data_IF_380546969056
#
_entry.id   IF_380546969056
#
_cell.length_a   1.000
_cell.length_b   1.000
_cell.length_c   1.000
_cell.angle_alpha   90.00
_cell.angle_beta   90.00
_cell.angle_gamma   90.00
#
_symmetry.space_group_name_H-M   'P 1'
#
loop_
_entity.id
_entity.type
_entity.pdbx_description
1 polymer ?
#
# COMPACT_ATOMS: atom_id res chain seq x y z
N UNK A 1 3.05 -10.76 -31.14
CA UNK A 1 2.67 -11.23 -29.86
C UNK A 1 2.66 -9.86 -29.07
N UNK A 2 2.22 -9.91 -28.02
CA UNK A 2 2.72 -8.80 -26.62
C UNK A 2 3.44 -9.63 -25.76
N UNK A 3 4.27 -9.62 -24.86
CA UNK A 3 5.71 -9.84 -24.36
C UNK A 3 5.43 -9.34 -22.83
N UNK A 4 5.09 -9.83 -21.99
CA UNK A 4 4.96 -9.69 -20.56
C UNK A 4 6.44 -8.61 -20.55
N UNK A 5 7.41 -9.28 -20.23
CA UNK A 5 8.91 -8.92 -20.13
C UNK A 5 9.64 -7.47 -21.12
N UNK A 6 8.93 -7.09 -22.18
CA UNK A 6 8.87 -6.31 -23.32
C UNK A 6 8.32 -5.22 -23.01
N UNK A 7 6.77 -5.24 -22.76
CA UNK A 7 6.43 -4.26 -22.56
C UNK A 7 6.24 -3.56 -21.52
N UNK A 8 6.48 -4.60 -20.19
CA UNK A 8 6.77 -3.76 -19.19
C UNK A 8 8.19 -2.88 -18.70
N UNK A 9 8.89 -3.16 -19.58
CA UNK A 9 10.39 -2.00 -19.71
C UNK A 9 10.11 -0.96 -20.64
N UNK A 10 9.31 -0.79 -21.51
CA UNK A 10 8.80 0.34 -22.20
C UNK A 10 9.01 1.45 -21.67
N UNK A 11 9.61 2.49 -22.21
CA UNK A 11 9.70 3.93 -21.83
C UNK A 11 8.31 4.85 -21.20
N UNK A 12 7.34 4.44 -21.53
CA UNK A 12 6.04 4.60 -21.25
C UNK A 12 5.86 4.01 -19.85
N UNK A 13 6.03 3.09 -20.19
CA UNK A 13 5.21 2.16 -18.73
C UNK A 13 6.02 2.33 -17.34
N UNK A 14 7.36 2.73 -17.79
CA UNK A 14 8.45 3.06 -16.45
C UNK A 14 8.08 4.15 -16.23
N UNK A 15 7.44 5.11 -17.02
CA UNK A 15 7.19 6.31 -16.85
C UNK A 15 5.84 6.52 -15.95
N UNK A 16 4.53 5.19 -16.05
CA UNK A 16 3.87 5.08 -15.32
C UNK A 16 4.03 4.52 -13.65
N UNK A 17 5.29 3.71 -13.64
CA UNK A 17 6.08 3.16 -12.43
C UNK A 17 6.44 4.89 -11.59
N UNK A 18 7.10 5.40 -12.33
CA UNK A 18 7.54 6.50 -11.38
C UNK A 18 6.51 7.27 -11.35
N UNK A 19 5.11 7.78 -11.66
CA UNK A 19 4.46 8.41 -11.52
C UNK A 19 3.12 8.19 -10.22
N UNK A 20 3.38 6.60 -10.44
CA UNK A 20 2.86 6.33 -9.48
C UNK A 20 2.92 6.49 -8.05
N UNK A 21 4.45 5.95 -8.02
CA UNK A 21 5.23 6.06 -6.92
C UNK A 21 5.03 7.18 -5.97
N UNK A 22 5.23 8.66 -7.09
CA UNK A 22 5.51 10.03 -6.51
C UNK A 22 3.98 10.34 -6.01
N UNK A 23 2.97 9.94 -6.69
CA UNK A 23 1.53 10.10 -6.21
C UNK A 23 1.48 9.31 -4.93
N UNK A 24 2.09 8.13 -4.57
CA UNK A 24 2.06 7.46 -3.21
C UNK A 24 2.88 8.44 -2.45
N UNK A 25 4.17 8.73 -2.90
CA UNK A 25 5.07 9.47 -2.14
C UNK A 25 4.00 11.18 -1.24
N UNK A 26 3.68 11.46 -2.25
CA UNK A 26 2.58 12.59 -1.62
C UNK A 26 1.69 12.36 -0.47
N UNK A 27 1.07 11.45 -0.96
CA UNK A 27 -0.07 10.66 0.30
C UNK A 27 0.88 10.18 1.56
N UNK A 28 1.70 9.91 1.41
CA UNK A 28 2.74 9.30 2.49
C UNK A 28 3.23 10.70 3.15
N UNK A 29 3.53 11.83 2.30
CA UNK A 29 3.91 13.03 2.97
C UNK A 29 2.70 13.51 3.87
N UNK A 30 1.64 13.48 3.50
CA UNK A 30 0.76 14.11 4.33
C UNK A 30 0.01 13.49 5.43
N UNK A 31 0.53 11.97 5.33
CA UNK A 31 0.09 11.10 6.75
C UNK A 31 1.45 10.96 7.86
N UNK A 32 2.45 11.57 7.02
CA UNK A 32 3.89 12.12 7.93
C UNK A 32 3.63 13.01 8.51
N UNK A 33 3.38 13.92 7.71
CA UNK A 33 3.08 15.10 8.84
C UNK A 33 1.96 15.57 9.84
N UNK A 34 1.02 14.19 9.78
CA UNK A 34 0.26 14.24 10.67
C UNK A 34 0.45 13.34 11.64
N UNK A 35 1.32 12.19 11.84
CA UNK A 35 2.12 11.12 12.44
C UNK A 35 3.12 12.41 13.74
N UNK A 36 3.54 12.91 12.78
CA UNK A 36 5.01 13.49 13.76
C UNK A 36 4.46 14.64 14.58
N UNK A 37 3.19 15.18 14.00
CA UNK A 37 2.56 16.17 15.30
C UNK A 37 2.00 15.15 16.16
N UNK A 38 1.35 14.37 15.93
CA UNK A 38 0.32 13.72 16.80
C UNK A 38 1.28 12.87 17.74
N UNK A 39 2.55 12.69 17.55
CA UNK A 39 3.36 11.87 17.97
C UNK A 39 4.85 13.03 18.83
N UNK A 40 4.26 14.12 18.39
CA UNK A 40 4.88 15.42 19.35
C UNK A 40 4.13 15.79 20.51
N UNK A 41 3.09 16.12 20.05
CA UNK A 41 2.31 16.52 21.39
C UNK A 41 1.97 15.64 22.69
N UNK A 42 2.01 14.36 22.65
CA UNK A 42 1.92 13.69 24.69
C UNK A 42 3.60 13.71 24.59
N UNK A 43 4.52 13.82 23.69
CA UNK A 43 6.10 14.06 24.51
C UNK A 43 6.13 15.53 25.15
N UNK A 44 5.67 16.35 24.30
CA UNK A 44 5.32 17.99 24.78
C UNK A 44 4.91 17.68 25.87
N UNK A 45 3.53 17.09 26.32
CA UNK A 45 2.89 17.63 26.95
C UNK A 45 3.38 16.92 28.18
N UNK A 46 3.92 16.10 28.58
CA UNK A 46 4.82 15.56 29.29
C UNK A 46 5.88 15.87 29.86
N UNK A 47 7.04 16.69 28.87
CA UNK A 47 8.19 17.46 29.00
C UNK A 47 7.63 18.72 29.58
N UNK A 48 6.67 19.09 29.02
CA UNK A 48 6.21 20.90 29.38
C UNK A 48 6.66 21.16 31.41
N UNK A 49 6.50 20.31 32.20
CA UNK A 49 6.67 20.59 33.36
C UNK A 49 8.22 20.67 33.69
N UNK A 50 9.29 20.52 32.80
CA UNK A 50 10.29 21.29 33.01
C UNK A 50 11.00 21.97 32.57
N UNK A 51 9.68 22.69 31.53
CA UNK A 51 9.94 24.15 30.81
C UNK A 51 9.60 25.25 31.35
N UNK A 52 8.61 25.30 31.70
CA UNK A 52 7.29 26.35 32.48
C UNK A 52 7.23 26.44 33.83
N UNK A 53 6.85 27.20 34.85
CA UNK A 53 6.49 27.37 35.76
C UNK A 53 5.07 27.47 35.75
N UNK A 54 4.80 27.00 36.86
CA UNK A 54 3.38 26.09 37.30
C UNK A 54 2.26 26.98 36.91
N UNK A 55 2.18 28.15 36.77
CA UNK A 55 1.26 29.08 36.33
C UNK A 55 0.62 29.20 34.86
N UNK A 56 1.85 28.63 34.15
CA UNK A 56 1.63 28.73 32.66
C UNK A 56 1.40 27.24 32.62
N UNK A 57 1.66 26.09 32.99
CA UNK A 57 1.94 25.15 32.78
C UNK A 57 0.30 24.57 32.46
N UNK A 58 -0.57 24.93 33.61
CA UNK A 58 -1.64 24.66 33.54
C UNK A 58 -2.48 24.89 31.49
N UNK A 59 -1.86 26.66 31.45
CA UNK A 59 -2.36 26.86 30.43
C UNK A 59 -2.10 26.33 28.27
N UNK A 60 -0.51 25.76 29.15
CA UNK A 60 0.12 25.14 28.16
C UNK A 60 -0.72 23.51 28.13
N UNK A 61 -1.01 22.54 28.84
CA UNK A 61 -1.73 21.51 29.68
C UNK A 61 -3.29 21.62 28.73
N UNK A 62 -3.77 22.37 28.77
CA UNK A 62 -5.46 23.15 27.97
C UNK A 62 -4.72 23.44 26.58
N UNK A 63 -3.89 23.98 26.11
CA UNK A 63 -3.58 24.30 24.94
C UNK A 63 -3.11 22.90 24.01
N UNK A 64 -2.49 22.06 24.81
CA UNK A 64 -1.82 20.71 23.42
C UNK A 64 -3.09 19.90 23.99
N UNK A 65 -3.74 19.89 24.73
CA UNK A 65 -5.31 18.89 25.01
C UNK A 65 -6.20 19.44 23.93
N UNK A 66 -6.29 20.92 23.85
CA UNK A 66 -7.00 22.04 22.86
C UNK A 66 -6.72 21.57 21.36
N UNK A 67 -5.27 21.65 20.58
CA UNK A 67 -4.73 21.32 19.65
C UNK A 67 -4.88 20.06 19.16
N UNK A 68 -4.80 18.97 20.32
CA UNK A 68 -4.94 17.38 19.78
C UNK A 68 -6.45 17.19 19.15
N UNK A 69 -7.13 17.84 19.80
CA UNK A 69 -8.78 17.80 19.47
C UNK A 69 -8.80 18.44 18.04
N UNK A 70 -8.29 19.53 17.54
CA UNK A 70 -8.71 20.08 16.46
C UNK A 70 -7.83 19.34 15.64
N UNK A 71 -6.68 18.84 15.95
CA UNK A 71 -5.52 17.49 14.70
C UNK A 71 -6.24 16.33 14.51
N UNK A 72 -6.91 16.18 15.50
CA UNK A 72 -7.98 14.67 14.89
C UNK A 72 -9.18 15.28 14.60
N UNK A 73 -9.51 16.67 14.53
CA UNK A 73 -10.80 17.13 13.49
C UNK A 73 -10.32 17.35 12.37
N UNK A 74 -8.82 17.97 12.29
CA UNK A 74 -8.14 18.17 10.68
C UNK A 74 -8.08 16.75 10.08
N UNK A 75 -7.62 15.46 11.27
CA UNK A 75 -7.65 14.10 9.88
C UNK A 75 -9.09 13.58 9.52
N UNK A 76 -10.17 13.95 10.34
CA UNK A 76 -10.91 13.43 9.80
C UNK A 76 -11.59 14.15 8.87
N UNK A 77 -11.87 15.20 9.21
CA UNK A 77 -12.22 15.98 7.82
C UNK A 77 -11.45 16.39 6.60
N UNK A 78 -10.09 16.83 6.64
CA UNK A 78 -9.61 16.87 5.58
C UNK A 78 -8.68 16.38 5.46
N UNK A 79 -7.33 15.73 6.27
CA UNK A 79 -6.38 15.49 5.84
C UNK A 79 -6.57 13.46 4.85
N UNK A 80 -7.71 13.15 5.45
CA UNK A 80 -8.22 11.85 5.05
C UNK A 80 -8.52 11.59 3.87
N UNK A 81 -9.05 13.13 3.52
CA UNK A 81 -9.62 13.33 2.09
C UNK A 81 -8.62 13.44 1.31
N UNK A 82 -7.63 13.88 1.17
CA UNK A 82 -6.25 14.55 0.74
C UNK A 82 -6.12 13.11 0.32
N UNK A 83 -5.15 12.55 0.97
CA UNK A 83 -4.95 11.38 1.17
C UNK A 83 -5.45 10.00 0.31
N UNK A 84 -6.47 10.16 0.59
CA UNK A 84 -7.58 9.07 -0.52
C UNK A 84 -7.44 9.68 -1.85
N UNK A 85 -7.62 10.70 -2.14
CA UNK A 85 -7.21 10.79 -3.41
C UNK A 85 -6.28 11.10 -4.07
N UNK A 86 -5.08 11.42 -3.47
CA UNK A 86 -3.22 10.67 -3.87
C UNK A 86 -3.34 9.67 -4.08
N UNK A 87 -3.79 8.25 -3.34
CA UNK A 87 -3.76 7.35 -3.28
C UNK A 87 -4.60 6.59 -4.61
N UNK A 88 -5.82 7.53 -5.20
CA UNK A 88 -6.55 6.77 -6.02
C UNK A 88 -5.78 7.42 -7.38
N UNK A 89 -5.41 8.43 -7.60
CA UNK A 89 -4.29 8.66 -8.80
C UNK A 89 -3.53 7.70 -9.02
N UNK A 90 -2.66 7.18 -7.79
CA UNK A 90 -2.19 6.23 -7.62
C UNK A 90 -1.99 5.09 -8.34
N UNK A 91 -2.93 4.20 -7.51
CA UNK A 91 -3.51 3.28 -7.93
C UNK A 91 -4.38 3.26 -9.60
N UNK A 92 -4.73 4.13 -9.84
CA UNK A 92 -5.20 4.61 -11.56
C UNK A 92 -4.31 4.44 -12.61
N UNK A 93 -3.15 4.90 -12.34
CA UNK A 93 -1.58 4.81 -12.49
C UNK A 93 -0.83 3.37 -12.71
N UNK A 94 -1.54 2.63 -11.72
CA UNK A 94 -0.86 1.17 -11.34
C UNK A 94 -1.91 0.64 -12.24
N UNK A 95 -3.27 0.58 -12.53
CA UNK A 95 -4.01 -0.33 -13.21
C UNK A 95 -3.82 0.21 -14.63
N UNK A 96 -3.28 1.65 -15.17
CA UNK A 96 -2.72 2.31 -16.77
C UNK A 96 -1.33 0.99 -17.16
N UNK A 97 -0.79 0.48 -16.35
CA UNK A 97 0.21 0.01 -16.38
C UNK A 97 0.18 -1.64 -16.57
N UNK A 98 -0.77 -1.97 -15.63
CA UNK A 98 -1.08 -3.50 -15.38
C UNK A 98 -1.95 -3.93 -16.60
N UNK A 99 -2.96 -2.90 -16.68
CA UNK A 99 -3.73 -3.30 -17.80
C UNK A 99 -2.91 -3.65 -19.20
N UNK A 100 -2.27 -2.68 -19.49
CA UNK A 100 -1.13 -2.35 -20.42
C UNK A 100 -0.39 -3.62 -21.06
N UNK A 101 0.56 -3.25 -19.49
CA UNK A 101 1.46 -4.89 -19.73
C UNK A 101 0.80 -6.07 -19.86
N UNK A 102 -0.16 -6.58 -19.09
CA UNK A 102 -0.93 -7.54 -19.00
C UNK A 102 -1.86 -7.67 -20.15
N UNK A 103 -1.98 -7.01 -21.37
CA UNK A 103 -2.85 -6.88 -22.38
C UNK A 103 -4.44 -7.27 -21.91
N UNK A 104 -5.14 -6.65 -20.71
CA UNK A 104 -6.23 -6.56 -20.49
C UNK A 104 -7.29 -5.26 -20.35
N UNK A 105 -8.24 -5.46 -20.93
CA UNK A 105 -8.93 -4.53 -21.70
C UNK A 105 -9.64 -3.18 -20.68
N UNK A 106 -8.67 -2.08 -20.96
CA UNK A 106 -9.12 -0.93 -19.59
C UNK A 106 -11.06 -0.78 -19.45
N UNK A 107 -11.02 -1.37 -17.97
CA UNK A 107 -12.52 -1.29 -17.80
C UNK A 107 -13.36 0.11 -17.27
N UNK A 108 -13.72 1.14 -18.22
CA UNK A 108 -14.41 2.39 -18.10
C UNK A 108 -15.71 2.05 -17.14
N UNK A 109 -15.88 1.37 -16.72
CA UNK A 109 -17.42 1.11 -15.75
C UNK A 109 -16.73 1.14 -13.80
N UNK A 110 -15.60 0.54 -13.77
CA UNK A 110 -14.72 0.10 -12.70
C UNK A 110 -13.87 1.62 -12.45
N UNK A 111 -13.00 1.64 -13.62
CA UNK A 111 -11.95 2.75 -13.10
C UNK A 111 -12.13 3.92 -13.14
N UNK A 112 -13.33 4.77 -14.63
CA UNK A 112 -13.57 5.51 -15.27
C UNK A 112 -12.75 5.75 -16.13
N UNK A 113 -12.79 7.12 -16.78
CA UNK A 113 -11.45 7.70 -17.49
C UNK A 113 -10.15 7.30 -17.34
N UNK A 114 -8.90 7.52 -18.14
CA UNK A 114 -8.08 7.31 -17.71
C UNK A 114 -7.42 8.78 -17.52
N UNK A 115 -6.43 8.61 -16.46
CA UNK A 115 -5.57 9.96 -16.01
C UNK A 115 -5.02 10.26 -17.54
N UNK A 116 -5.05 11.90 -17.21
CA UNK A 116 -4.29 12.55 -18.59
C UNK A 116 -2.97 12.40 -18.42
N UNK A 117 -2.78 12.03 -19.68
CA UNK A 117 -0.87 12.22 -19.89
C UNK A 117 0.15 13.34 -19.82
N UNK A 118 -0.85 14.01 -19.56
CA UNK A 118 -0.01 15.68 -19.48
C UNK A 118 0.08 15.65 -17.46
N UNK A 119 -0.68 15.24 -16.91
CA UNK A 119 -0.58 14.99 -15.32
C UNK A 119 0.15 13.78 -14.95
N UNK A 120 0.32 12.72 -15.64
CA UNK A 120 1.76 11.50 -15.60
C UNK A 120 3.07 12.68 -16.25
N UNK A 121 2.73 13.20 -17.32
CA UNK A 121 4.47 13.72 -17.52
C UNK A 121 4.88 14.85 -16.83
N UNK A 122 4.25 15.47 -16.54
CA UNK A 122 4.37 16.51 -15.40
C UNK A 122 5.06 15.97 -13.77
N UNK A 123 3.92 14.66 -13.44
CA UNK A 123 4.76 14.21 -12.08
C UNK A 123 5.73 13.50 -12.42
N UNK A 124 6.12 13.08 -13.38
CA UNK A 124 7.20 11.86 -13.82
C UNK A 124 8.28 12.32 -14.69
N UNK A 125 8.00 13.51 -14.46
CA UNK A 125 9.17 14.79 -15.50
C UNK A 125 10.78 14.63 -15.62
N UNK A 126 11.06 14.09 -14.10
CA UNK A 126 12.60 14.25 -14.00
C UNK A 126 13.20 13.21 -14.52
N UNK A 127 14.98 13.07 -14.64
CA UNK A 127 14.96 11.81 -15.22
C UNK A 127 15.01 10.55 -14.44
N UNK A 128 15.27 9.12 -14.67
CA UNK A 128 15.14 8.31 -13.66
C UNK A 128 16.56 8.82 -13.69
N UNK A 129 16.53 7.84 -11.69
CA UNK A 129 18.18 7.64 -10.88
C UNK A 129 18.33 6.39 -11.21
N UNK A 130 19.30 5.70 -11.27
CA UNK A 130 20.15 4.50 -11.21
C UNK A 130 19.20 3.69 -10.55
N UNK A 131 18.68 4.23 -8.93
CA UNK A 131 17.81 3.64 -8.49
C UNK A 131 16.33 3.33 -8.61
N UNK A 132 15.93 4.24 -9.62
CA UNK A 132 14.61 4.23 -10.56
C UNK A 132 14.33 3.09 -11.62
N UNK A 133 16.04 3.20 -11.88
CA UNK A 133 16.09 1.75 -13.22
C UNK A 133 15.93 0.68 -12.64
N UNK A 134 16.57 0.30 -11.37
CA UNK A 134 16.68 -0.74 -11.13
C UNK A 134 15.67 -1.40 -10.38
N UNK A 135 14.68 -0.55 -9.57
CA UNK A 135 13.28 -0.81 -9.09
C UNK A 135 12.00 -0.69 -10.22
N UNK A 136 11.95 -0.38 -11.37
CA UNK A 136 10.99 -0.28 -11.82
C UNK A 136 11.16 -1.10 -13.41
N UNK A 137 12.81 -1.59 -13.51
CA UNK A 137 13.00 -2.84 -14.96
C UNK A 137 12.39 -3.86 -14.06
N UNK A 138 11.73 -4.35 -15.04
CA UNK A 138 11.30 -6.08 -14.81
C UNK A 138 10.30 -6.41 -13.21
N UNK A 139 9.26 -5.25 -13.14
CA UNK A 139 8.28 -5.17 -12.30
C UNK A 139 7.93 -6.19 -12.28
N UNK A 140 7.65 -7.24 -13.26
CA UNK A 140 6.72 -8.73 -13.25
C UNK A 140 8.38 -9.31 -13.70
N UNK A 141 8.50 -10.87 -12.98
CA UNK A 141 9.41 -11.54 -13.27
C UNK A 141 9.24 -12.08 -14.99
N UNK A 142 10.34 -11.96 -15.75
CA UNK A 142 10.57 -12.36 -17.31
C UNK A 142 9.98 -13.34 -17.15
N UNK A 143 10.20 -14.89 -16.67
CA UNK A 143 9.72 -16.26 -16.99
C UNK A 143 8.37 -16.02 -17.03
N UNK A 144 7.85 -15.08 -16.59
CA UNK A 144 6.11 -14.86 -17.04
C UNK A 144 6.05 -14.50 -18.10
N UNK A 145 6.33 -14.10 -19.24
CA UNK A 145 6.86 -13.85 -20.41
C UNK A 145 7.13 -14.94 -21.16
N UNK A 146 7.31 -15.72 -20.98
CA UNK A 146 7.78 -17.36 -21.69
C UNK A 146 5.98 -18.12 -22.13
N UNK A 147 5.21 -17.52 -21.23
CA UNK A 147 3.90 -18.26 -21.40
C UNK A 147 3.07 -17.73 -22.45
N UNK A 148 1.53 -18.25 -22.96
CA UNK A 148 0.63 -17.22 -23.57
C UNK A 148 0.38 -16.19 -22.70
N UNK A 149 -0.06 -15.56 -23.06
CA UNK A 149 -0.16 -14.29 -21.98
C UNK A 149 -1.26 -14.47 -21.09
N UNK A 150 -2.80 -15.30 -21.90
CA UNK A 150 -3.53 -15.39 -20.74
C UNK A 150 -3.14 -16.52 -19.22
N UNK A 151 -1.81 -17.14 -19.58
CA UNK A 151 -1.03 -17.70 -18.11
C UNK A 151 -0.16 -16.95 -17.63
N UNK A 152 0.35 -16.18 -18.50
CA UNK A 152 1.57 -15.06 -17.83
C UNK A 152 0.67 -14.19 -16.85
N UNK A 153 0.00 -13.42 -17.50
CA UNK A 153 -0.98 -12.23 -16.38
C UNK A 153 -1.50 -13.23 -15.34
N UNK A 154 -2.29 -14.36 -14.90
CA UNK A 154 -2.57 -15.07 -13.71
C UNK A 154 -1.46 -14.58 -12.53
N UNK A 155 -0.36 -15.13 -13.34
CA UNK A 155 1.31 -15.42 -12.46
C UNK A 155 1.45 -13.87 -12.03
N UNK A 156 1.41 -13.01 -12.34
CA UNK A 156 1.64 -11.39 -12.51
C UNK A 156 0.39 -10.88 -11.66
N UNK A 157 -0.73 -11.56 -11.53
CA UNK A 157 -1.80 -10.90 -11.05
C UNK A 157 -1.72 -11.37 -9.42
N UNK A 158 -1.36 -12.92 -9.62
CA UNK A 158 -1.48 -13.60 -8.28
C UNK A 158 -0.08 -13.05 -7.56
N UNK A 159 1.09 -12.74 -8.29
CA UNK A 159 2.60 -12.01 -7.43
C UNK A 159 1.88 -10.60 -6.50
N UNK A 160 1.06 -9.89 -7.54
CA UNK A 160 0.54 -8.34 -7.35
C UNK A 160 -0.19 -8.54 -5.69
N UNK A 161 -1.28 -10.02 -5.58
CA UNK A 161 -2.26 -9.98 -4.30
C UNK A 161 -1.34 -10.66 -3.70
N UNK A 162 -0.29 -11.81 -3.97
CA UNK A 162 0.55 -12.39 -2.36
C UNK A 162 1.82 -10.97 -1.83
N UNK A 163 2.18 -10.50 -2.48
CA UNK A 163 3.68 -9.66 -2.15
C UNK A 163 2.77 -8.54 -1.67
N UNK A 164 1.60 -7.90 -1.85
CA UNK A 164 0.90 -7.07 -1.07
C UNK A 164 0.33 -7.35 0.65
N UNK A 165 0.08 -8.44 0.19
CA UNK A 165 -0.84 -9.07 1.47
C UNK A 165 0.75 -9.45 2.83
N UNK A 166 1.56 -9.99 1.99
CA UNK A 166 2.80 -10.04 2.98
C UNK A 166 3.32 -8.97 3.71
N UNK A 167 3.18 -7.85 2.55
CA UNK A 167 3.79 -6.88 3.64
C UNK A 167 2.63 -6.36 4.36
N UNK A 168 1.30 -6.09 3.81
CA UNK A 168 0.51 -5.65 4.84
C UNK A 168 0.48 -6.52 6.53
N UNK A 169 0.46 -6.79 6.10
CA UNK A 169 0.38 -8.15 7.41
C UNK A 169 1.26 -7.82 8.56
N UNK A 170 2.86 -7.57 8.23
CA UNK A 170 4.12 -6.94 8.86
C UNK A 170 3.80 -5.74 9.32
N UNK A 171 3.22 -4.83 8.50
CA UNK A 171 3.02 -3.77 8.75
C UNK A 171 2.49 -3.36 9.83
N UNK A 172 0.92 -4.13 9.19
CA UNK A 172 0.15 -3.72 10.96
C UNK A 172 0.10 -4.08 12.30
N UNK A 173 0.69 -5.21 12.06
CA UNK A 173 1.13 -5.81 13.70
C UNK A 173 2.11 -4.69 13.98
N UNK A 174 3.22 -4.68 13.24
CA UNK A 174 4.39 -4.15 13.63
C UNK A 174 3.82 -2.37 14.46
N UNK A 175 3.15 -1.44 13.46
CA UNK A 175 2.67 -0.42 13.68
C UNK A 175 1.93 -0.14 15.26
N UNK A 176 0.76 -1.28 15.61
CA UNK A 176 -0.05 -1.55 16.21
C UNK A 176 1.09 -1.57 17.56
N UNK A 177 1.42 -2.83 17.31
CA UNK A 177 2.65 -2.80 18.66
C UNK A 177 3.40 -1.82 19.26
N UNK A 178 4.12 -0.88 18.10
CA UNK A 178 5.08 0.18 18.34
C UNK A 178 3.88 1.16 19.08
N UNK A 179 2.92 1.94 19.19
CA UNK A 179 1.75 2.30 19.34
C UNK A 179 1.81 2.24 20.86
N UNK A 180 1.08 0.80 21.01
CA UNK A 180 1.04 0.33 22.39
C UNK A 180 2.36 0.07 23.36
N UNK A 181 3.04 -0.08 23.00
CA UNK A 181 4.37 0.07 23.77
C UNK A 181 4.75 1.02 24.06
N UNK A 182 4.68 2.46 23.24
CA UNK A 182 5.12 3.74 22.72
C UNK A 182 4.05 4.12 23.82
N UNK A 183 2.88 4.09 24.25
CA UNK A 183 2.11 4.28 24.88
C UNK A 183 2.27 4.22 27.06
N UNK A 184 2.45 2.78 26.59
CA UNK A 184 2.88 2.41 28.31
C UNK A 184 4.20 2.84 28.69
N UNK A 185 4.78 2.83 27.88
CA UNK A 185 6.05 3.71 28.58
C UNK A 185 6.18 5.15 28.90
N UNK A 186 5.26 5.60 27.71
CA UNK A 186 5.00 7.45 28.28
C UNK A 186 4.07 7.36 29.70
N UNK A 187 2.81 6.59 29.84
CA UNK A 187 2.20 6.33 30.93
C UNK A 187 3.11 6.37 32.06
N UNK A 188 4.09 5.23 32.17
CA UNK A 188 5.44 4.81 33.17
C UNK A 188 5.90 6.25 33.33
N UNK A 189 6.08 6.68 32.30
CA UNK A 189 7.08 7.86 32.95
C UNK A 189 6.50 9.04 33.54
N UNK A 190 4.98 9.31 33.41
CA UNK A 190 4.16 10.50 33.87
C UNK A 190 4.08 9.88 35.43
N UNK A 191 3.48 8.50 35.40
CA UNK A 191 3.82 7.88 36.98
C UNK A 191 4.45 7.93 37.84
N UNK A 192 6.16 7.82 36.75
CA UNK A 192 7.21 7.40 38.03
C UNK A 192 7.17 9.14 38.75
N UNK A 193 6.78 10.54 37.57
CA UNK A 193 6.75 11.71 37.72
C UNK A 193 5.81 12.32 38.95
N UNK A 194 5.25 11.11 39.68
CA UNK A 194 4.02 11.49 40.44
C UNK A 194 3.11 12.32 39.93
N UNK A 195 2.92 12.79 38.74
CA UNK A 195 1.71 13.39 37.97
C UNK A 195 0.59 12.43 38.75
N UNK A 196 -0.46 13.28 38.86
CA UNK A 196 -2.13 13.51 39.17
C UNK A 196 -2.78 12.82 37.88
N UNK A 197 -3.86 12.11 38.28
CA UNK A 197 -4.46 11.50 36.74
C UNK A 197 -5.08 12.05 36.18
N UNK A 198 -5.70 13.42 36.56
CA UNK A 198 -5.76 14.97 36.12
C UNK A 198 -5.20 15.62 35.10
N UNK A 199 -3.74 15.75 35.37
CA UNK A 199 -2.75 15.74 34.51
C UNK A 199 -2.22 15.12 33.61
N UNK A 200 -2.41 13.83 33.85
CA UNK A 200 -1.85 12.77 32.91
C UNK A 200 -3.15 12.92 31.89
N UNK A 201 -4.10 13.33 31.81
CA UNK A 201 -5.24 13.43 31.27
C UNK A 201 -5.29 14.60 30.11
N UNK A 202 -4.93 15.31 30.68
CA UNK A 202 -4.04 16.62 29.85
C UNK A 202 -3.31 16.98 29.01
N UNK A 203 -1.98 16.34 29.91
CA UNK A 203 -0.45 16.43 28.93
C UNK A 203 -0.54 14.79 28.07
N UNK A 204 -1.20 13.48 28.37
CA UNK A 204 -0.97 12.71 27.78
C UNK A 204 -1.64 11.95 26.67
N UNK A 205 -3.03 11.41 27.74
CA UNK A 205 -3.79 10.79 27.42
C UNK A 205 -4.91 11.38 26.00
N UNK A 206 -5.31 13.23 26.26
CA UNK A 206 -5.95 13.66 25.13
C UNK A 206 -4.93 13.72 23.94
N UNK A 207 -3.94 14.27 24.32
CA UNK A 207 -2.93 14.29 23.17
C UNK A 207 -2.31 13.08 22.93
N UNK A 208 -2.52 12.21 23.44
CA UNK A 208 -2.16 11.12 22.28
C UNK A 208 -3.46 10.42 21.58
N UNK A 209 -4.80 10.98 22.12
CA UNK A 209 -5.92 10.20 21.10
C UNK A 209 -5.91 10.23 19.46
N UNK A 210 -5.42 11.60 19.13
CA UNK A 210 -5.15 11.49 17.33
C UNK A 210 -4.12 10.27 17.22
N UNK A 211 -3.22 10.01 17.48
CA UNK A 211 -1.97 8.98 17.23
C UNK A 211 -2.87 7.56 17.35
N UNK A 212 -3.43 7.59 18.16
CA UNK A 212 -4.56 5.70 18.71
C UNK A 212 -5.52 5.84 17.88
N UNK A 213 -5.99 6.99 17.42
CA UNK A 213 -7.44 7.12 16.76
C UNK A 213 -7.31 6.75 15.89
N UNK A 214 -6.11 7.34 15.06
CA UNK A 214 -5.28 6.83 13.71
C UNK A 214 -4.97 5.21 13.27
N UNK A 215 -4.00 5.15 14.44
CA UNK A 215 -3.37 3.66 14.18
C UNK A 215 -4.35 2.47 14.30
N UNK A 216 -5.02 3.42 15.20
CA UNK A 216 -6.54 1.87 15.66
C UNK A 216 -7.58 1.95 14.29
N UNK A 217 -7.40 3.02 13.36
CA UNK A 217 -8.20 2.67 12.15
C UNK A 217 -7.69 2.25 10.86
N UNK A 218 -6.11 3.04 10.87
CA UNK A 218 -5.47 1.81 9.80
C UNK A 218 -5.19 1.07 10.05
N UNK A 219 -4.82 0.34 11.66
CA UNK A 219 -4.85 -1.24 11.52
C UNK A 219 -6.27 -1.64 10.91
N UNK A 220 -7.15 -1.78 11.71
CA UNK A 220 -8.39 -1.78 10.79
C UNK A 220 -8.35 -2.08 9.19
N UNK A 221 -8.09 -1.39 8.67
CA UNK A 221 -8.68 -0.95 7.41
C UNK A 221 -6.88 -2.01 6.50
N UNK A 222 -6.13 -2.10 7.65
CA UNK A 222 -4.93 -2.99 7.03
C UNK A 222 -5.52 -4.61 7.15
N UNK A 223 -6.60 -4.93 8.06
CA UNK A 223 -7.08 -6.11 8.55
C UNK A 223 -7.86 -6.78 7.58
N UNK A 224 -8.94 -5.57 6.91
CA UNK A 224 -9.64 -5.04 5.84
C UNK A 224 -9.33 -5.73 4.34
N UNK A 225 -8.26 -5.04 4.10
CA UNK A 225 -7.24 -5.33 2.90
C UNK A 225 -6.23 -6.67 2.95
N UNK A 226 -6.21 -7.24 3.76
CA UNK A 226 -5.31 -8.58 4.21
C UNK A 226 -6.57 -9.78 3.65
N UNK A 227 -7.74 -9.45 4.44
CA UNK A 227 -9.29 -9.99 4.03
C UNK A 227 -9.27 -10.19 2.75
N UNK A 228 -9.60 -8.85 2.09
CA UNK A 228 -9.63 -8.80 0.30
C UNK A 228 -8.85 -9.99 -0.26
N UNK A 229 -7.36 -9.44 -0.04
CA UNK A 229 -6.32 -10.09 -0.61
C UNK A 229 -6.24 -11.50 -0.29
N UNK A 230 -6.87 -12.12 0.26
CA UNK A 230 -6.92 -13.52 0.58
C UNK A 230 -7.90 -14.14 0.05
N UNK A 231 -9.17 -13.39 0.12
CA UNK A 231 -10.13 -14.11 -1.20
C UNK A 231 -9.82 -14.23 -2.36
N UNK A 232 -9.28 -13.11 -2.69
CA UNK A 232 -8.23 -12.82 -4.20
C UNK A 232 -7.49 -13.97 -4.70
N UNK A 233 -6.66 -13.83 -3.16
CA UNK A 233 -5.62 -15.00 -3.43
C UNK A 233 -6.33 -16.72 -3.75
N UNK A 234 -7.62 -17.21 -3.15
CA UNK A 234 -8.42 -18.35 -3.47
C UNK A 234 -8.92 -18.06 -4.75
N UNK A 235 -9.32 -17.04 -4.91
CA UNK A 235 -9.78 -17.01 -6.76
C UNK A 235 -8.95 -17.07 -7.70
N UNK A 236 -7.91 -16.21 -7.39
CA UNK A 236 -7.28 -16.54 -8.29
C UNK A 236 -6.23 -18.17 -9.01
N UNK A 237 -6.08 -18.87 -7.59
CA UNK A 237 -6.05 -20.22 -7.56
C UNK A 237 -7.04 -20.96 -8.02
N UNK A 238 -8.15 -21.06 -8.17
CA UNK A 238 -9.16 -21.49 -8.86
C UNK A 238 -8.99 -21.45 -10.46
N UNK A 239 -9.10 -19.79 -10.90
CA UNK A 239 -8.62 -19.44 -11.82
C UNK A 239 -8.01 -20.42 -12.97
N UNK A 240 -6.56 -20.15 -11.96
CA UNK A 240 -5.50 -20.96 -12.53
C UNK A 240 -5.24 -22.34 -12.56
N UNK A 241 -6.22 -23.10 -12.10
CA UNK A 241 -6.74 -24.59 -12.08
C UNK A 241 -7.69 -24.66 -13.22
N UNK A 242 -8.79 -23.59 -13.66
CA UNK A 242 -9.35 -24.03 -14.36
C UNK A 242 -8.62 -23.53 -15.95
N UNK A 243 -7.66 -22.67 -15.87
CA UNK A 243 -6.84 -21.93 -17.32
C UNK A 243 -5.92 -23.68 -17.54
N UNK A 244 -5.47 -24.32 -16.77
CA UNK A 244 -4.63 -25.49 -17.04
C UNK A 244 -5.66 -27.24 -17.79
N UNK A 245 -6.81 -26.57 -17.21
CA UNK A 245 -7.74 -27.74 -17.94
C UNK A 245 -8.42 -27.81 -19.09
N UNK A 246 -9.08 -26.67 -19.18
CA UNK A 246 -9.48 -26.13 -20.94
C UNK A 246 -10.81 -24.98 -20.81
N UNK A 247 -10.14 -23.64 -20.92
CA UNK A 247 -11.40 -22.41 -20.75
C UNK A 247 -10.77 -22.00 -21.98
N UNK A 248 -11.67 -21.41 -23.13
CA UNK A 248 -11.20 -20.44 -24.05
C UNK A 248 -10.36 -19.44 -23.75
N UNK A 249 -9.75 -18.85 -24.44
CA UNK A 249 -8.94 -17.14 -24.22
C UNK A 249 -10.35 -16.24 -23.81
N UNK A 250 -10.94 -16.45 -24.72
CA UNK A 250 -12.10 -15.43 -24.41
C UNK A 250 -12.42 -15.17 -22.83
N UNK A 251 -12.85 -16.40 -22.41
CA UNK A 251 -13.47 -16.74 -21.10
C UNK A 251 -12.45 -16.06 -19.82
N UNK A 252 -11.08 -16.94 -19.99
CA UNK A 252 -9.98 -16.43 -19.26
C UNK A 252 -9.50 -15.03 -19.17
N UNK A 253 -9.71 -14.37 -20.62
CA UNK A 253 -9.65 -12.77 -20.65
C UNK A 253 -10.75 -12.12 -20.00
N UNK A 254 -12.00 -12.14 -19.77
CA UNK A 254 -13.19 -11.86 -18.87
C UNK A 254 -12.45 -12.26 -17.67
N UNK A 255 -11.79 -13.19 -17.34
CA UNK A 255 -12.11 -13.56 -15.67
C UNK A 255 -11.00 -13.08 -14.74
N UNK A 256 -9.82 -12.86 -15.76
CA UNK A 256 -8.26 -12.17 -15.27
C UNK A 256 -8.57 -10.62 -15.47
N UNK A 257 -9.76 -10.29 -16.38
CA UNK A 257 -10.24 -8.64 -15.89
C UNK A 257 -11.25 -8.36 -14.48
N UNK A 258 -12.06 -9.40 -14.82
CA UNK A 258 -12.72 -9.41 -12.81
C UNK A 258 -11.81 -9.20 -11.83
N UNK A 259 -10.79 -10.03 -11.99
CA UNK A 259 -9.76 -10.45 -10.85
C UNK A 259 -8.96 -8.81 -10.76
N UNK A 260 -8.49 -8.48 -11.58
CA UNK A 260 -7.55 -7.04 -12.01
C UNK A 260 -9.12 -5.90 -11.38
N UNK A 261 -9.99 -5.81 -11.88
CA UNK A 261 -11.12 -4.92 -11.28
C UNK A 261 -10.91 -5.08 -9.86
N UNK A 262 -11.05 -6.14 -9.27
CA UNK A 262 -11.00 -6.65 -7.65
C UNK A 262 -9.81 -5.77 -7.16
N UNK A 263 -8.31 -6.16 -7.78
CA UNK A 263 -7.19 -5.62 -7.04
C UNK A 263 -7.38 -3.98 -7.20
N UNK A 264 -7.74 -3.55 -8.28
CA UNK A 264 -7.85 -2.12 -8.13
C UNK A 264 -8.14 -1.54 -7.61
N UNK A 265 -10.27 -1.88 -7.30
CA UNK A 265 -10.87 -1.67 -6.28
C UNK A 265 -9.80 -1.65 -4.81
N UNK A 266 -9.35 -2.79 -4.08
CA UNK A 266 -8.89 -3.40 -3.45
C UNK A 266 -7.73 -1.52 -3.09
N UNK A 267 -6.59 -1.70 -3.88
CA UNK A 267 -5.63 -0.57 -4.17
C UNK A 267 -6.72 0.85 -3.38
N UNK A 268 -7.12 1.00 -4.25
CA UNK A 268 -7.80 2.49 -4.11
C UNK A 268 -8.77 2.93 -2.62
N UNK A 269 -8.87 1.52 -2.14
CA UNK A 269 -9.67 1.70 -0.44
C UNK A 269 -8.26 1.06 0.43
N UNK A 270 -7.12 0.65 0.03
CA UNK A 270 -6.13 0.26 0.67
C UNK A 270 -4.69 1.52 1.48
N UNK A 271 -4.80 1.53 2.60
CA UNK A 271 -4.20 1.90 3.31
C UNK A 271 -2.72 2.28 3.21
N UNK A 272 -1.66 3.25 3.47
CA UNK A 272 -0.67 3.59 2.57
C UNK A 272 0.40 2.86 4.10
N UNK A 273 1.10 2.02 3.00
CA UNK A 273 2.65 1.58 3.90
C UNK A 273 4.06 2.08 3.40
N UNK A 274 4.43 2.53 4.57
CA UNK A 274 5.79 2.97 4.28
C UNK A 274 7.22 2.22 3.54
N UNK A 275 7.82 2.92 2.76
CA UNK A 275 8.77 2.15 1.61
C UNK A 275 9.91 1.38 3.01
N UNK A 276 10.25 1.62 3.77
CA UNK A 276 11.22 0.74 4.82
C UNK A 276 10.95 -0.60 5.09
N UNK A 277 9.38 -1.09 5.24
CA UNK A 277 8.78 -2.45 5.28
C UNK A 277 9.16 -3.10 3.92
N UNK A 278 9.26 -2.31 2.63
CA UNK A 278 9.35 -2.89 1.07
C UNK A 278 10.29 -3.10 1.16
N UNK A 279 11.48 -2.24 1.88
CA UNK A 279 13.40 -2.55 1.50
C UNK A 279 13.28 -3.78 2.61
N UNK A 280 12.73 -3.62 3.84
CA UNK A 280 13.02 -5.19 4.51
C UNK A 280 13.08 -6.46 4.17
N UNK A 281 11.65 -6.38 3.51
CA UNK A 281 11.22 -7.54 2.98
C UNK A 281 11.56 -7.55 1.39
N UNK A 282 12.35 -6.71 0.78
CA UNK A 282 12.25 -6.86 -0.76
C UNK A 282 12.99 -8.39 -1.02
N UNK A 283 14.33 -8.24 -0.45
CA UNK A 283 14.77 -9.94 -1.01
C UNK A 283 14.46 -11.11 -0.63
N UNK A 284 13.49 -10.96 0.47
CA UNK A 284 12.42 -12.24 0.10
C UNK A 284 11.30 -12.28 -0.03
N UNK A 285 10.97 -11.19 -0.52
CA UNK A 285 9.75 -10.96 -1.37
C UNK A 285 9.83 -11.35 -2.95
N UNK A 286 11.69 -10.88 -3.58
CA UNK A 286 11.88 -11.19 -4.65
C UNK A 286 11.90 -12.60 -4.92
N UNK A 287 13.08 -13.27 -3.88
CA UNK A 287 13.17 -14.59 -3.81
C UNK A 287 11.63 -15.33 -3.94
N UNK A 288 10.66 -15.19 -3.10
CA UNK A 288 9.73 -16.03 -3.44
C UNK A 288 8.68 -15.54 -4.68
N UNK A 289 8.69 -13.83 -5.17
CA UNK A 289 8.06 -13.76 -6.14
C UNK A 289 8.95 -14.89 -7.58
N UNK A 290 10.14 -14.56 -7.55
CA UNK A 290 10.99 -15.49 -8.76
C UNK A 290 10.21 -17.30 -8.45
N UNK A 291 10.54 -17.68 -7.12
CA UNK A 291 10.30 -19.21 -6.91
C UNK A 291 8.70 -19.18 -7.14
N UNK A 292 8.11 -18.39 -6.94
CA UNK A 292 6.47 -19.02 -7.49
C UNK A 292 6.02 -18.91 -9.16
N UNK A 293 7.10 -17.58 -9.63
CA UNK A 293 6.82 -17.69 -10.88
C UNK A 293 7.49 -18.87 -11.77
N UNK A 294 8.52 -19.39 -11.36
CA UNK A 294 8.82 -20.80 -11.74
C UNK A 294 8.27 -21.87 -11.29
N UNK A 295 7.57 -21.93 -10.29
CA UNK A 295 6.63 -22.98 -10.22
C UNK A 295 5.55 -22.92 -11.35
N UNK A 296 4.64 -22.19 -10.88
CA UNK A 296 3.52 -22.15 -12.20
C UNK A 296 3.92 -22.01 -13.54
N UNK A 297 5.21 -21.37 -14.29
CA UNK A 297 5.78 -21.54 -15.50
C UNK A 297 5.84 -23.37 -15.87
N UNK A 298 6.64 -23.85 -14.84
CA UNK A 298 6.46 -24.84 -14.74
C UNK A 298 5.59 -26.29 -15.27
N UNK A 299 4.27 -25.93 -14.54
CA UNK A 299 2.99 -26.18 -14.02
C UNK A 299 2.25 -26.37 -15.59
N UNK A 300 2.51 -24.63 -15.88
CA UNK A 300 2.06 -24.69 -16.64
C UNK A 300 2.69 -24.72 -18.71
N UNK A 301 3.43 -25.27 -18.64
CA UNK A 301 4.45 -26.28 -19.45
C UNK A 301 4.05 -27.15 -19.56
N UNK A 302 4.11 -28.23 -18.38
CA UNK A 302 3.71 -29.49 -18.43
C UNK A 302 2.09 -29.83 -18.47
N UNK A 303 1.13 -28.74 -18.71
CA UNK A 303 -0.18 -29.04 -18.93
C UNK A 303 -0.53 -28.63 -20.27
N UNK A 304 0.30 -27.69 -21.15
CA UNK A 304 0.88 -27.53 -22.71
C UNK A 304 1.26 -28.42 -23.46
N UNK A 305 2.25 -29.15 -22.84
CA UNK A 305 3.10 -30.57 -23.38
C UNK A 305 1.83 -31.25 -23.40
N UNK A 306 1.29 -31.81 -22.25
CA UNK A 306 0.43 -33.25 -22.24
C UNK A 306 -0.98 -32.58 -23.15
N UNK A 307 -1.57 -31.34 -22.77
CA UNK A 307 -2.85 -30.82 -24.45
C UNK A 307 -2.13 -30.80 -25.98
N UNK A 308 -0.84 -30.84 -25.96
CA UNK A 308 -0.13 -30.83 -27.74
C UNK A 308 -0.09 -31.96 -28.01
N UNK A 309 -0.17 -33.38 -27.34
CA UNK A 309 0.15 -34.80 -27.81
C UNK A 309 -1.19 -35.82 -27.66
N UNK A 310 -2.19 -34.87 -28.04
CA UNK A 310 -3.57 -35.47 -27.88
C UNK A 310 -4.47 -34.79 -29.24
#
# INVERSE_FOLDING_TARGET
>A
MASIDIEQNKPECLGWLKAQRRYYAQAKSVQTAYLVIALALPIFGLCAASFFSEDRLITVKATVAYVSILLLLAEVGILSGLQRDLTKKAAKIQELFDTKVLCIPWSKFVVGTKIDTEDIKIISMDEFSEEDKKKFTDWYEPTAGTLPIELGRLICQRTNITYDMRVRRLYARGLLAFVIVLFVILSLIGLYEGSKFSDLLLTLFLPFLPLASFVLKDYRKHIDAIEGLTNLKGEVEKLWANALENPTSKELTNQSRDLQDAIYRNRTSNPLIYDWVYKMLRNKNEMVAYTGAKYYVAQAQEALNAGGAQ
#
